data_IF_202222285892
#
_entry.id   IF_202222285892
#
_cell.length_a   1.000
_cell.length_b   1.000
_cell.length_c   1.000
_cell.angle_alpha   90.00
_cell.angle_beta   90.00
_cell.angle_gamma   90.00
#
_symmetry.space_group_name_H-M   'P 1'
#
loop_
_entity.id
_entity.type
_entity.pdbx_description
1 polymer ?
#
# COMPACT_ATOMS: atom_id res chain seq x y z
N UNK A 1 -16.57 16.28 10.38
CA UNK A 1 -16.68 14.65 10.25
C UNK A 1 -17.91 13.81 9.99
N UNK A 2 -18.22 13.69 8.83
CA UNK A 2 -19.38 13.00 8.81
C UNK A 2 -19.65 11.53 9.59
N UNK A 3 -20.87 11.03 9.98
CA UNK A 3 -21.10 10.24 10.34
C UNK A 3 -22.13 9.31 9.82
N UNK A 4 -21.66 7.79 9.55
CA UNK A 4 -22.05 6.70 9.10
C UNK A 4 -22.04 5.47 9.33
N UNK A 5 -23.27 4.99 9.25
CA UNK A 5 -23.19 3.60 9.72
C UNK A 5 -22.95 2.37 8.64
N UNK A 6 -21.69 1.64 9.10
CA UNK A 6 -20.90 0.69 8.41
C UNK A 6 -21.53 -0.92 9.23
N UNK A 7 -22.60 -0.75 8.44
CA UNK A 7 -23.72 -2.65 8.65
C UNK A 7 -23.55 -2.87 10.25
N UNK A 8 -24.52 -1.43 10.75
CA UNK A 8 -25.05 -1.47 12.06
C UNK A 8 -24.32 -0.53 13.09
N UNK A 9 -22.60 -0.25 12.47
CA UNK A 9 -21.61 0.25 13.34
C UNK A 9 -21.72 1.79 13.06
N UNK A 10 -21.95 3.12 13.72
CA UNK A 10 -21.47 4.42 13.44
C UNK A 10 -20.20 4.52 13.60
N UNK A 11 -19.43 5.39 12.29
CA UNK A 11 -18.30 5.32 12.39
C UNK A 11 -17.78 6.88 11.78
N UNK A 12 -17.35 7.83 12.27
CA UNK A 12 -16.42 8.99 12.06
C UNK A 12 -15.58 8.54 10.78
N UNK A 13 -16.02 9.42 9.54
CA UNK A 13 -15.06 9.59 8.57
C UNK A 13 -15.00 11.08 8.00
N UNK A 14 -13.88 11.50 7.38
CA UNK A 14 -13.52 12.54 6.85
C UNK A 14 -13.52 12.62 5.15
N UNK A 15 -14.12 13.66 4.40
CA UNK A 15 -14.18 13.44 2.63
C UNK A 15 -13.58 14.72 2.40
N UNK A 16 -13.62 15.40 1.66
CA UNK A 16 -13.28 16.89 0.75
C UNK A 16 -14.61 16.77 1.18
N UNK A 17 -15.74 16.96 1.26
CA UNK A 17 -16.67 17.91 2.15
C UNK A 17 -16.93 18.12 3.19
N UNK A 18 -16.09 17.54 4.05
CA UNK A 18 -15.89 17.85 5.92
C UNK A 18 -14.32 19.06 5.71
N UNK A 19 -13.48 18.33 4.82
CA UNK A 19 -12.18 19.33 5.00
C UNK A 19 -12.16 19.24 3.55
N UNK A 20 -12.17 20.33 2.97
CA UNK A 20 -11.73 20.90 1.94
C UNK A 20 -10.57 20.92 1.58
N UNK A 21 -10.50 20.87 0.31
CA UNK A 21 -8.98 20.68 -0.35
C UNK A 21 -7.97 22.29 -0.33
N UNK A 22 -8.69 23.55 -0.38
CA UNK A 22 -8.37 24.38 -0.24
C UNK A 22 -8.03 24.83 1.56
N UNK A 23 -8.80 23.91 2.48
CA UNK A 23 -8.74 24.18 3.76
C UNK A 23 -7.12 23.52 4.30
N UNK A 24 -6.47 21.95 3.49
CA UNK A 24 -6.14 21.75 3.51
C UNK A 24 -4.60 22.43 3.19
N UNK A 25 -5.03 23.32 2.02
CA UNK A 25 -3.28 24.24 1.68
C UNK A 25 -3.61 25.58 2.81
N UNK A 26 -4.19 26.03 3.32
CA UNK A 26 -4.37 26.63 4.04
C UNK A 26 -3.13 26.69 5.55
N UNK A 27 -4.22 25.24 5.84
CA UNK A 27 -2.61 24.63 6.84
C UNK A 27 -1.83 24.22 6.43
N UNK A 28 -1.60 23.76 5.68
CA UNK A 28 0.05 23.25 5.60
C UNK A 28 0.99 25.16 4.56
N UNK A 29 -0.07 25.85 4.84
CA UNK A 29 0.67 27.27 3.50
C UNK A 29 2.17 27.03 3.65
N UNK A 30 2.70 27.50 5.44
CA UNK A 30 3.89 27.34 5.55
C UNK A 30 4.52 26.35 5.89
N UNK A 31 4.25 25.30 5.77
CA UNK A 31 4.93 23.61 5.97
C UNK A 31 5.45 23.28 4.24
N UNK A 32 6.66 22.99 4.55
CA UNK A 32 7.97 22.10 3.56
C UNK A 32 7.64 20.77 3.52
N UNK A 33 7.01 20.07 2.87
CA UNK A 33 6.83 18.44 3.03
C UNK A 33 8.03 17.90 2.70
N UNK A 34 8.74 16.90 3.52
CA UNK A 34 9.88 16.10 2.85
C UNK A 34 9.05 14.82 2.42
N UNK A 35 9.38 14.26 1.62
CA UNK A 35 9.20 13.06 1.69
C UNK A 35 10.41 12.09 1.50
N UNK A 36 10.63 11.32 2.30
CA UNK A 36 11.80 10.33 2.54
C UNK A 36 11.47 9.04 2.13
N UNK A 37 12.36 8.36 0.87
CA UNK A 37 12.50 7.77 0.21
C UNK A 37 12.08 7.70 -1.32
N UNK A 38 12.24 6.27 -2.21
CA UNK A 38 11.28 7.14 -3.22
C UNK A 38 11.04 5.59 -4.02
N UNK A 39 10.27 4.67 -3.06
CA UNK A 39 10.04 3.56 -3.27
C UNK A 39 8.36 3.10 -3.96
N UNK A 40 7.76 2.88 -3.16
CA UNK A 40 6.52 2.35 -3.75
C UNK A 40 5.42 3.17 -3.54
N UNK A 41 4.91 3.82 -2.25
CA UNK A 41 4.27 4.10 -1.87
C UNK A 41 4.84 6.39 -1.92
N UNK A 42 5.79 6.80 -2.00
CA UNK A 42 6.44 7.63 -1.85
C UNK A 42 6.05 8.37 -3.21
N UNK A 43 6.12 7.76 -4.51
CA UNK A 43 6.36 8.62 -5.61
C UNK A 43 4.94 9.08 -6.12
N UNK A 44 3.73 7.92 -5.43
CA UNK A 44 2.32 8.35 -5.89
C UNK A 44 2.11 9.77 -4.51
N UNK A 45 2.41 9.48 -3.46
CA UNK A 45 2.21 10.47 -2.47
C UNK A 45 2.76 11.93 -2.86
N UNK A 46 3.78 11.78 -3.27
CA UNK A 46 4.58 12.99 -3.35
C UNK A 46 3.96 13.79 -4.32
N UNK A 47 3.63 13.12 -5.55
CA UNK A 47 3.27 13.86 -6.92
C UNK A 47 2.17 14.81 -6.45
N UNK A 48 0.70 13.62 -5.65
CA UNK A 48 -0.69 14.11 -5.56
C UNK A 48 -0.20 15.06 -4.24
N UNK A 49 0.76 15.16 -3.71
CA UNK A 49 0.30 16.48 -2.62
C UNK A 49 1.07 17.49 -3.03
N UNK A 50 2.41 17.19 -4.74
CA UNK A 50 2.46 18.27 -5.52
C UNK A 50 1.78 19.33 -6.58
N UNK A 51 0.75 17.69 -6.95
CA UNK A 51 -0.61 18.72 -8.03
C UNK A 51 -1.46 19.22 -7.35
N UNK A 52 -1.63 18.88 -6.32
CA UNK A 52 -2.34 19.59 -5.26
C UNK A 52 -2.29 21.67 -4.24
N UNK A 53 -0.96 21.31 -5.33
CA UNK A 53 -0.18 22.70 -5.22
C UNK A 53 0.59 23.02 -3.61
N UNK A 54 0.59 22.19 -3.16
CA UNK A 54 1.99 21.63 -1.50
C UNK A 54 2.89 21.66 -1.74
N UNK A 55 3.50 23.06 -0.99
CA UNK A 55 5.20 22.43 -1.02
C UNK A 55 5.68 21.39 -0.79
N UNK A 56 6.45 20.50 -1.18
CA UNK A 56 7.00 19.37 -1.84
C UNK A 56 8.49 19.44 -2.01
N UNK A 57 9.21 18.63 -1.44
CA UNK A 57 10.67 17.89 -1.42
C UNK A 57 10.62 16.33 -1.54
N UNK A 58 12.16 15.79 -2.07
CA UNK A 58 12.18 14.70 -1.78
C UNK A 58 13.31 14.14 -1.35
N UNK A 59 13.34 13.33 -0.63
CA UNK A 59 14.54 13.10 0.36
C UNK A 59 14.94 11.41 -0.10
N UNK A 60 15.86 11.31 -1.16
CA UNK A 60 16.13 9.77 -2.05
C UNK A 60 17.87 9.57 -1.85
N UNK A 61 18.07 8.21 -1.69
CA UNK A 61 18.99 7.31 -1.38
C UNK A 61 20.04 7.59 -3.11
N UNK A 62 18.94 7.09 -4.20
CA UNK A 62 18.99 7.15 -5.56
C UNK A 62 18.13 8.09 -6.12
N UNK A 63 18.51 9.07 -6.96
CA UNK A 63 18.05 10.00 -7.90
C UNK A 63 17.21 9.45 -9.42
N UNK A 64 17.67 8.34 -9.67
CA UNK A 64 17.24 7.89 -10.74
C UNK A 64 15.67 7.88 -11.45
N UNK A 65 15.23 6.94 -10.30
CA UNK A 65 13.20 7.39 -10.64
C UNK A 65 12.76 8.76 -10.25
N UNK A 66 13.23 9.66 -9.05
CA UNK A 66 13.27 10.38 -8.69
C UNK A 66 12.93 11.68 -9.89
N UNK A 67 14.56 12.10 -10.66
CA UNK A 67 14.65 12.67 -11.18
C UNK A 67 13.61 12.46 -13.05
N UNK A 68 13.45 10.95 -13.00
CA UNK A 68 12.13 10.40 -14.50
C UNK A 68 10.55 11.25 -13.94
N UNK A 69 10.61 11.16 -13.14
CA UNK A 69 9.24 12.09 -12.27
C UNK A 69 9.19 13.34 -12.36
N UNK A 70 10.55 14.07 -12.83
CA UNK A 70 10.39 15.54 -12.98
C UNK A 70 11.15 15.91 -11.77
N UNK A 71 11.57 15.59 -10.50
CA UNK A 71 11.79 16.31 -9.60
C UNK A 71 13.60 16.78 -9.91
N UNK A 72 13.98 17.83 -9.19
CA UNK A 72 14.84 18.47 -9.47
C UNK A 72 15.97 18.34 -8.28
N UNK A 73 17.60 17.85 -9.06
CA UNK A 73 18.42 17.93 -7.80
C UNK A 73 18.86 19.47 -7.16
N UNK A 74 18.94 19.49 -5.88
CA UNK A 74 19.13 20.57 -5.75
C UNK A 74 18.49 21.89 -5.88
N UNK A 75 16.81 21.76 -6.24
CA UNK A 75 15.53 22.39 -5.98
C UNK A 75 14.82 21.49 -5.34
N UNK A 76 14.18 20.38 -5.60
CA UNK A 76 13.24 20.11 -4.65
C UNK A 76 13.59 18.57 -4.69
N UNK A 77 14.95 17.72 -5.00
CA UNK A 77 15.27 16.63 -4.64
C UNK A 77 16.63 16.52 -3.84
N UNK A 78 16.88 16.43 -3.02
CA UNK A 78 18.29 16.10 -1.71
C UNK A 78 18.46 14.55 -1.60
N UNK A 79 19.42 14.50 -0.79
CA UNK A 79 19.19 13.31 0.07
C UNK A 79 19.12 13.75 1.25
N UNK A 80 18.36 12.30 1.46
CA UNK A 80 17.56 12.16 2.84
C UNK A 80 17.66 13.01 3.88
N UNK A 81 18.36 13.09 4.68
CA UNK A 81 19.49 14.09 5.69
C UNK A 81 19.23 15.81 5.61
N UNK A 82 19.38 15.87 4.39
CA UNK A 82 19.28 17.35 3.80
C UNK A 82 17.89 17.46 3.98
N UNK A 83 17.20 16.71 2.68
CA UNK A 83 15.56 17.01 2.81
C UNK A 83 14.63 16.70 4.69
N UNK A 84 14.88 15.92 5.61
CA UNK A 84 14.59 16.25 6.66
C UNK A 84 14.68 17.59 7.06
N UNK A 85 16.30 18.05 7.26
CA UNK A 85 16.05 18.84 7.70
C UNK A 85 15.79 20.27 7.40
N UNK A 86 15.29 20.54 5.89
CA UNK A 86 14.72 21.55 5.67
C UNK A 86 13.07 21.41 5.39
N UNK A 87 12.34 20.54 6.12
CA UNK A 87 10.63 19.80 6.26
C UNK A 87 10.53 20.25 7.81
N UNK A 88 9.30 20.87 7.68
CA UNK A 88 8.83 21.26 8.88
C UNK A 88 7.69 19.95 9.21
N UNK A 89 7.33 19.22 8.17
CA UNK A 89 7.20 17.67 7.63
C UNK A 89 7.48 16.69 7.29
N UNK A 90 7.58 15.59 7.89
CA UNK A 90 8.68 14.21 7.25
C UNK A 90 7.96 13.53 6.92
N UNK A 91 7.60 12.89 5.49
CA UNK A 91 7.03 11.41 5.19
C UNK A 91 7.77 10.49 5.10
N UNK A 92 8.10 9.98 6.48
CA UNK A 92 8.99 8.64 6.68
C UNK A 92 8.57 7.69 5.38
N UNK A 93 8.88 7.49 4.44
CA UNK A 93 8.20 6.23 3.06
C UNK A 93 9.45 5.57 2.44
N UNK A 94 10.34 5.24 3.72
CA UNK A 94 11.61 4.01 3.13
C UNK A 94 10.88 2.62 3.91
N UNK A 95 11.57 1.71 2.97
CA UNK A 95 11.10 0.63 3.94
C UNK A 95 11.00 0.27 5.64
N UNK A 96 10.77 -0.66 6.26
CA UNK A 96 10.46 -0.87 7.95
C UNK A 96 11.71 -0.83 7.96
N UNK A 97 12.78 -1.71 7.48
CA UNK A 97 14.32 -2.00 7.69
C UNK A 97 15.21 -0.57 7.39
N UNK A 98 14.65 -0.30 6.35
CA UNK A 98 15.12 1.01 5.94
C UNK A 98 14.96 2.42 7.21
N UNK A 99 13.95 2.32 7.15
CA UNK A 99 13.33 3.32 8.76
C UNK A 99 14.27 2.64 9.98
N UNK A 100 14.84 1.50 10.21
CA UNK A 100 15.19 1.63 11.54
C UNK A 100 16.86 1.58 11.04
N UNK A 101 16.89 1.30 9.92
CA UNK A 101 18.67 2.01 9.91
C UNK A 101 19.11 3.47 9.49
N UNK A 102 17.81 4.16 9.09
CA UNK A 102 18.16 5.62 9.07
C UNK A 102 17.59 6.83 10.21
N UNK A 103 16.65 6.00 10.75
CA UNK A 103 16.32 6.56 12.05
C UNK A 103 17.41 7.44 12.44
N UNK A 104 18.50 6.70 13.33
CA UNK A 104 19.56 7.89 14.21
C UNK A 104 19.87 8.85 13.39
N UNK A 105 20.33 9.05 11.97
CA UNK A 105 20.40 10.30 10.95
C UNK A 105 19.23 10.84 11.02
N UNK A 106 17.93 10.86 10.76
CA UNK A 106 16.99 11.31 11.36
C UNK A 106 16.60 11.91 11.76
N UNK A 107 15.93 11.07 12.82
CA UNK A 107 16.20 11.92 14.11
C UNK A 107 16.78 13.27 14.79
N UNK A 108 18.28 13.50 14.01
CA UNK A 108 18.68 14.64 14.19
C UNK A 108 18.64 16.06 13.45
N UNK A 109 17.55 15.19 12.56
CA UNK A 109 17.18 16.63 11.26
C UNK A 109 15.50 17.11 12.21
N UNK A 110 15.29 16.51 13.26
CA UNK A 110 13.76 16.79 13.65
C UNK A 110 14.06 18.09 14.33
N UNK A 111 13.17 19.12 14.58
CA UNK A 111 13.15 20.19 15.19
C UNK A 111 11.42 19.81 16.36
N UNK A 112 11.90 20.78 17.63
CA UNK A 112 10.46 20.81 18.47
C UNK A 112 9.41 21.50 17.01
N UNK A 113 8.32 21.12 17.50
CA UNK A 113 7.08 21.10 16.62
C UNK A 113 6.65 21.08 15.16
N UNK A 114 7.78 20.15 14.50
CA UNK A 114 7.66 19.13 13.51
C UNK A 114 7.01 18.30 13.26
N UNK A 115 6.54 17.48 12.50
CA UNK A 115 5.43 15.70 11.95
C UNK A 115 6.69 15.62 11.40
N UNK A 116 6.14 13.99 12.15
CA UNK A 116 7.23 12.94 11.72
C UNK A 116 5.58 12.50 11.22
N UNK A 117 5.42 11.54 10.09
CA UNK A 117 4.50 11.27 9.26
C UNK A 117 4.80 9.44 8.42
N UNK A 118 4.01 8.39 8.77
CA UNK A 118 4.21 7.71 8.83
C UNK A 118 2.69 7.15 7.43
N UNK A 119 3.06 5.92 6.63
CA UNK A 119 2.09 5.25 6.22
C UNK A 119 1.69 3.84 6.12
N UNK A 120 2.45 3.64 7.55
CA UNK A 120 2.25 2.40 8.15
C UNK A 120 2.74 2.39 9.57
N UNK A 121 1.99 1.81 10.58
CA UNK A 121 2.40 1.65 12.03
C UNK A 121 3.44 0.65 12.35
N UNK A 122 3.84 0.15 11.65
CA UNK A 122 5.23 -0.65 11.97
C UNK A 122 6.13 -0.31 12.81
N UNK A 123 7.21 0.94 12.28
CA UNK A 123 8.26 1.22 13.19
C UNK A 123 7.55 2.01 14.38
N UNK A 124 6.67 2.56 14.87
CA UNK A 124 6.45 2.57 16.25
C UNK A 124 5.47 1.89 17.21
N UNK A 125 4.72 1.07 16.58
CA UNK A 125 4.03 0.33 17.38
C UNK A 125 5.06 -1.20 17.77
N UNK A 126 6.27 -1.65 16.74
CA UNK A 126 7.50 -2.20 17.17
C UNK A 126 8.83 -1.64 17.82
N UNK A 127 8.52 -0.38 18.16
CA UNK A 127 9.82 0.03 18.53
C UNK A 127 11.30 -0.84 19.53
N UNK A 128 10.46 -1.61 20.30
CA UNK A 128 11.47 -2.12 20.32
C UNK A 128 12.76 -3.28 19.68
N UNK A 129 11.66 -3.49 18.38
CA UNK A 129 12.54 -4.56 17.54
C UNK A 129 13.54 -3.05 16.46
N UNK A 130 12.70 -1.94 16.33
CA UNK A 130 12.54 -1.12 15.16
C UNK A 130 13.58 0.29 15.50
N UNK A 131 13.77 0.42 16.89
CA UNK A 131 14.39 1.33 17.97
C UNK A 131 13.85 3.19 17.09
N UNK A 132 12.92 2.62 16.54
CA UNK A 132 12.37 4.05 16.21
C UNK A 132 11.21 4.68 17.23
N UNK A 133 12.24 5.76 17.84
CA UNK A 133 11.40 6.12 18.92
C UNK A 133 11.32 8.13 19.04
N UNK A 134 10.34 8.31 18.41
CA UNK A 134 10.60 10.09 18.38
C UNK A 134 10.57 10.72 19.66
N UNK A 135 11.03 11.56 19.64
CA UNK A 135 11.19 12.91 20.92
C UNK A 135 10.01 13.19 21.02
N UNK A 136 9.63 13.75 22.25
CA UNK A 136 8.34 14.45 22.86
C UNK A 136 7.81 15.30 22.54
N UNK A 137 8.52 15.93 21.89
CA UNK A 137 8.57 17.21 20.90
C UNK A 137 8.27 17.45 19.53
N UNK A 138 7.81 16.63 18.80
CA UNK A 138 7.39 16.00 17.33
C UNK A 138 5.91 15.73 17.58
N UNK A 139 5.40 16.06 16.44
CA UNK A 139 4.28 15.48 15.96
C UNK A 139 3.98 13.89 15.66
N UNK A 140 3.53 12.68 15.73
CA UNK A 140 3.68 11.78 15.05
C UNK A 140 2.32 11.20 14.63
N UNK A 141 2.44 11.25 13.06
CA UNK A 141 1.24 10.90 12.45
C UNK A 141 1.11 9.80 11.80
N UNK A 142 -0.30 8.79 11.61
CA UNK A 142 0.22 8.59 10.12
C UNK A 142 -1.04 8.93 9.16
N UNK A 143 -0.77 8.46 8.09
CA UNK A 143 -1.97 8.79 6.59
C UNK A 143 -1.29 7.65 6.07
N UNK A 144 -2.40 6.19 6.06
CA UNK A 144 -2.12 4.80 5.52
C UNK A 144 -3.09 4.65 4.30
N UNK A 145 -3.07 4.96 2.94
CA UNK A 145 -3.82 4.98 2.37
C UNK A 145 -3.60 3.15 1.44
N UNK A 146 -5.37 2.94 1.72
CA UNK A 146 -5.32 1.04 1.47
C UNK A 146 -5.42 0.70 -0.07
N UNK A 147 -4.40 0.81 -0.46
CA UNK A 147 -3.59 0.73 -1.92
C UNK A 147 -2.06 0.65 -2.35
N UNK A 148 -2.25 0.06 -3.30
CA UNK A 148 -0.36 -0.01 -3.57
C UNK A 148 -0.38 1.83 -4.47
N UNK A 149 0.77 2.15 -3.89
CA UNK A 149 1.33 3.37 -4.54
C UNK A 149 0.91 3.63 -6.19
N UNK A 150 1.05 2.54 -6.77
CA UNK A 150 0.55 2.42 -8.64
C UNK A 150 -0.80 3.05 -8.80
N UNK A 151 -2.12 2.42 -7.61
CA UNK A 151 -3.17 2.80 -7.38
C UNK A 151 -3.62 4.06 -7.06
N UNK A 152 -2.53 4.05 -6.03
CA UNK A 152 -3.38 5.71 -5.61
C UNK A 152 -3.05 7.03 -6.24
N UNK A 153 -1.71 6.57 -6.88
CA UNK A 153 -1.61 7.31 -8.41
C UNK A 153 -2.50 8.01 -9.35
N UNK A 154 -2.22 6.26 -9.77
CA UNK A 154 -3.75 6.09 -11.05
C UNK A 154 -5.08 6.94 -10.35
N UNK A 155 -5.63 6.36 -9.27
CA UNK A 155 -6.94 6.63 -8.98
C UNK A 155 -7.06 8.41 -8.55
N UNK A 156 -6.39 8.44 -7.96
CA UNK A 156 -6.01 10.16 -8.38
C UNK A 156 -6.00 11.09 -9.88
N UNK A 157 -5.63 10.66 -10.31
CA UNK A 157 -5.19 11.17 -11.94
C UNK A 157 -6.61 11.44 -12.50
N UNK A 158 -7.84 9.87 -12.09
CA UNK A 158 -8.69 9.49 -12.51
C UNK A 158 -9.53 10.61 -11.80
N UNK A 159 -9.48 11.20 -10.94
CA UNK A 159 -10.90 12.20 -10.03
C UNK A 159 -10.97 11.17 -8.98
N UNK A 160 -10.74 10.09 -8.63
CA UNK A 160 -10.92 8.84 -8.03
C UNK A 160 -9.95 9.36 -6.54
N UNK A 161 -10.01 8.84 -5.42
CA UNK A 161 -9.06 8.55 -4.75
C UNK A 161 -9.19 7.03 -3.35
N UNK A 162 -8.01 6.60 -3.64
CA UNK A 162 -8.16 5.40 -2.24
C UNK A 162 -8.25 6.15 -1.04
N UNK A 163 -9.40 5.11 -0.52
CA UNK A 163 -9.30 5.47 1.13
C UNK A 163 -8.25 5.32 2.06
N UNK A 164 -8.24 5.92 3.18
CA UNK A 164 -7.17 6.34 4.09
C UNK A 164 -7.18 5.81 5.34
N UNK A 165 -7.04 5.34 6.54
CA UNK A 165 -6.64 5.66 7.71
C UNK A 165 -5.58 6.78 7.90
N UNK A 166 -6.48 7.31 9.31
CA UNK A 166 -5.33 8.16 9.73
C UNK A 166 -5.30 8.24 11.56
N UNK A 167 -4.06 8.25 12.10
CA UNK A 167 -4.11 8.11 13.40
C UNK A 167 -2.89 9.53 13.71
N UNK A 168 -3.11 9.57 15.14
CA UNK A 168 -2.10 10.31 15.98
C UNK A 168 -1.80 9.69 16.58
N UNK A 169 -0.54 9.62 17.22
CA UNK A 169 0.17 8.92 17.98
C UNK A 169 0.31 9.66 19.14
N UNK A 170 1.02 11.27 18.43
CA UNK A 170 1.47 12.04 19.57
C UNK A 170 1.03 13.47 18.83
N UNK A 171 0.80 14.23 19.65
CA UNK A 171 0.11 15.82 19.44
C UNK A 171 1.12 16.61 20.26
N UNK A 172 2.35 16.94 19.62
CA UNK A 172 3.23 18.01 20.11
C UNK A 172 2.85 19.18 20.33
N UNK A 173 2.44 19.56 19.07
CA UNK A 173 2.14 21.11 18.73
C UNK A 173 1.01 21.79 19.30
N UNK A 174 -0.20 20.59 18.96
CA UNK A 174 -1.37 21.25 19.15
C UNK A 174 -2.44 20.59 17.63
N UNK A 175 -1.84 20.87 16.62
CA UNK A 175 -1.90 21.15 15.73
C UNK A 175 -2.08 19.34 14.66
N UNK A 176 -1.17 18.62 15.53
CA UNK A 176 -1.31 17.25 15.15
C UNK A 176 -2.52 16.77 13.76
N UNK A 177 -3.93 16.83 14.59
CA UNK A 177 -4.88 16.81 14.05
C UNK A 177 -5.48 17.17 12.28
N UNK A 178 -4.86 18.54 12.61
CA UNK A 178 -5.07 18.92 11.27
C UNK A 178 -4.00 19.21 9.95
N UNK A 179 -2.86 18.84 10.82
CA UNK A 179 -1.96 18.25 9.75
C UNK A 179 -2.39 17.14 8.94
N UNK A 180 -2.54 16.31 10.10
CA UNK A 180 -2.90 15.00 9.32
C UNK A 180 -4.14 14.78 8.23
N UNK A 181 -5.31 15.41 9.09
CA UNK A 181 -6.31 15.33 7.84
C UNK A 181 -6.08 16.41 6.69
N UNK A 182 -5.10 17.16 6.75
CA UNK A 182 -4.44 18.02 5.37
C UNK A 182 -3.75 17.28 4.36
N UNK A 183 -3.00 16.42 5.46
CA UNK A 183 -1.89 15.47 4.44
C UNK A 183 -3.05 14.33 3.79
N UNK A 184 -3.58 13.86 4.49
CA UNK A 184 -4.33 13.01 3.73
C UNK A 184 -5.37 12.83 2.91
N UNK A 185 -6.17 14.78 2.80
CA UNK A 185 -6.49 15.42 1.82
C UNK A 185 -5.74 15.62 0.26
N UNK A 186 -4.68 15.94 1.21
CA UNK A 186 -3.62 16.25 -0.27
C UNK A 186 -3.02 15.27 -0.61
N UNK A 187 -3.16 13.91 -0.62
CA UNK A 187 -2.46 12.72 -0.56
C UNK A 187 -3.66 12.68 -1.56
N UNK A 188 -4.82 12.53 -1.90
CA UNK A 188 -5.93 12.65 -2.18
C UNK A 188 -6.97 11.30 -2.19
N UNK A 189 -6.65 11.09 -0.79
CA UNK A 189 -7.86 10.09 -0.59
C UNK A 189 -9.04 10.59 -0.61
N UNK A 190 -9.94 9.26 -0.46
CA UNK A 190 -11.30 9.19 -0.93
C UNK A 190 -12.22 9.63 -0.03
N UNK A 191 -12.04 8.55 0.77
CA UNK A 191 -12.38 8.98 2.20
C UNK A 191 -11.40 8.95 3.42
N UNK A 192 -11.16 9.17 4.68
CA UNK A 192 -10.43 9.57 5.95
C UNK A 192 -10.98 8.54 6.97
N UNK A 193 -10.40 7.58 7.20
CA UNK A 193 -11.15 6.94 8.62
C UNK A 193 -10.28 6.74 10.13
N UNK A 194 -11.09 6.98 11.21
CA UNK A 194 -9.80 7.07 12.38
C UNK A 194 -9.32 5.86 12.91
N UNK A 195 -8.21 5.53 12.97
CA UNK A 195 -7.61 4.11 13.85
C UNK A 195 -6.45 5.07 14.62
N UNK A 196 -5.89 3.73 14.87
CA UNK A 196 -4.43 3.84 15.67
C UNK A 196 -3.85 3.20 15.42
N UNK A 197 -2.24 3.57 15.29
CA UNK A 197 -1.14 2.98 14.73
C UNK A 197 -0.73 1.23 15.35
N UNK A 198 -1.43 1.05 16.46
CA UNK A 198 -1.19 -0.45 16.77
C UNK A 198 -2.38 -1.15 15.89
N UNK A 199 -3.92 -0.88 15.78
CA UNK A 199 -4.79 -1.31 14.94
C UNK A 199 -4.62 -1.39 13.23
N UNK A 200 -4.02 0.09 13.11
CA UNK A 200 -3.53 0.16 11.22
C UNK A 200 -2.21 -1.17 11.27
N UNK A 201 -1.19 -1.44 11.80
CA UNK A 201 -0.44 -2.16 11.71
C UNK A 201 -0.71 -3.96 11.45
N UNK A 202 -1.68 -4.15 12.60
CA UNK A 202 -2.04 -5.20 12.89
C UNK A 202 -3.14 -5.68 11.57
N UNK A 203 -4.07 -4.72 11.48
CA UNK A 203 -4.74 -5.07 10.24
C UNK A 203 -4.43 -4.89 8.75
N UNK A 204 -2.96 -3.98 8.42
CA UNK A 204 -2.53 -4.10 7.67
C UNK A 204 -1.11 -5.52 7.23
N UNK A 205 -0.92 -5.78 7.86
CA UNK A 205 0.17 -6.73 8.02
C UNK A 205 -1.19 -7.87 7.56
N UNK A 206 -1.78 -8.08 8.72
CA UNK A 206 -3.03 -9.28 8.61
C UNK A 206 -3.73 -9.71 7.09
N UNK A 207 -4.21 -8.20 6.36
CA UNK A 207 -4.59 -8.36 5.36
C UNK A 207 -3.85 -9.08 3.97
N UNK A 208 -2.00 -8.08 4.34
CA UNK A 208 -1.36 -8.42 3.06
C UNK A 208 -1.01 -9.94 3.33
N UNK A 209 -0.50 -10.50 4.12
CA UNK A 209 -0.20 -11.61 4.20
C UNK A 209 -1.73 -12.69 3.99
N UNK A 210 -3.10 -12.17 4.47
CA UNK A 210 -4.20 -13.18 4.32
C UNK A 210 -5.03 -12.66 2.72
N UNK A 211 -6.27 -12.04 2.36
CA UNK A 211 -6.63 -11.94 1.32
C UNK A 211 -6.34 -11.28 0.42
N UNK A 212 -5.51 -9.97 0.49
CA UNK A 212 -5.19 -9.14 -0.27
C UNK A 212 -3.79 -9.76 -1.11
N UNK A 213 -3.31 -10.69 -0.41
CA UNK A 213 -1.87 -11.27 -1.54
C UNK A 213 -1.86 -12.59 -0.86
N UNK A 214 -1.00 -12.95 0.36
CA UNK A 214 -0.69 -14.59 0.34
C UNK A 214 -1.99 -15.31 -0.12
N UNK A 215 -3.05 -15.23 1.25
CA UNK A 215 -3.87 -16.23 1.19
C UNK A 215 -4.63 -16.30 -0.79
N UNK A 216 -4.82 -15.39 -1.33
CA UNK A 216 -5.19 -15.75 -2.63
C UNK A 216 -4.40 -15.85 -3.27
N UNK A 217 -2.75 -15.63 -3.50
CA UNK A 217 -2.61 -16.26 -4.20
C UNK A 217 -1.91 -17.74 -4.00
N UNK A 218 -2.07 -18.44 -2.50
CA UNK A 218 -2.10 -19.89 -2.52
C UNK A 218 -3.29 -20.57 -2.88
N UNK A 219 -4.70 -19.82 -2.35
CA UNK A 219 -5.76 -20.20 -3.17
C UNK A 219 -6.10 -20.76 -4.49
N UNK A 220 -5.16 -19.68 -5.40
CA UNK A 220 -4.99 -19.76 -6.92
C UNK A 220 -4.04 -21.05 -7.59
N UNK A 221 -2.84 -21.03 -6.64
CA UNK A 221 -1.98 -22.32 -7.01
C UNK A 221 -2.98 -23.32 -6.40
N UNK A 222 -3.32 -23.42 -5.30
CA UNK A 222 -4.14 -24.92 -5.08
C UNK A 222 -4.69 -25.31 -5.53
N UNK A 223 -5.89 -24.13 -6.61
CA UNK A 223 -6.94 -25.02 -7.36
C UNK A 223 -6.23 -24.93 -8.70
N UNK A 224 -5.36 -24.14 -9.31
CA UNK A 224 -4.41 -24.68 -10.12
C UNK A 224 -3.71 -25.85 -10.72
N UNK A 225 -3.31 -26.32 -9.53
CA UNK A 225 -2.76 -27.91 -9.24
C UNK A 225 -3.61 -28.33 -9.27
N UNK A 226 -4.90 -28.92 -9.03
CA UNK A 226 -5.74 -29.96 -8.51
C UNK A 226 -6.45 -29.69 -9.78
N UNK A 227 -6.69 -29.09 -10.91
CA UNK A 227 -7.21 -28.97 -12.17
C UNK A 227 -6.10 -29.61 -13.07
N UNK A 228 -4.89 -29.17 -12.50
CA UNK A 228 -3.86 -29.71 -13.75
C UNK A 228 -3.46 -31.22 -13.57
N UNK A 229 -3.10 -31.79 -12.37
CA UNK A 229 -3.44 -33.06 -11.53
C UNK A 229 -4.50 -34.27 -12.28
N UNK A 230 -5.63 -33.00 -12.70
CA UNK A 230 -7.49 -33.82 -13.18
C UNK A 230 -7.06 -33.58 -14.75
N UNK A 231 -5.88 -33.39 -15.48
CA UNK A 231 -5.79 -33.42 -16.86
C UNK A 231 -6.75 -31.98 -17.50
N UNK A 232 -6.77 -31.02 -16.55
CA UNK A 232 -6.71 -29.74 -17.72
C UNK A 232 -5.52 -29.31 -18.09
N UNK A 233 -5.76 -28.49 -19.49
CA UNK A 233 -4.61 -27.63 -20.08
C UNK A 233 -4.59 -26.58 -19.40
N UNK A 234 -3.00 -26.32 -19.30
CA UNK A 234 -2.45 -24.61 -18.43
C UNK A 234 -3.62 -24.00 -18.60
N UNK A 235 -3.69 -23.17 -19.51
CA UNK A 235 -4.74 -22.69 -20.44
C UNK A 235 -6.18 -22.59 -19.84
N UNK A 236 -7.05 -23.69 -19.52
CA UNK A 236 -8.00 -23.94 -18.78
C UNK A 236 -7.84 -23.27 -17.72
N UNK A 237 -7.04 -24.55 -17.09
CA UNK A 237 -6.59 -24.67 -15.59
C UNK A 237 -6.27 -22.57 -14.77
N UNK A 238 -5.76 -22.20 -15.56
CA UNK A 238 -5.38 -20.26 -15.66
C UNK A 238 -6.61 -19.80 -15.58
N UNK A 239 -7.86 -20.02 -16.92
CA UNK A 239 -8.72 -19.33 -17.15
C UNK A 239 -10.02 -19.60 -16.22
N UNK A 240 -10.00 -20.78 -15.28
CA UNK A 240 -11.05 -20.97 -13.96
C UNK A 240 -10.33 -20.65 -13.26
N UNK A 241 -9.12 -19.75 -12.74
CA UNK A 241 -8.43 -19.71 -11.67
C UNK A 241 -8.39 -18.26 -11.64
N UNK A 242 -7.59 -18.10 -12.08
CA UNK A 242 -6.95 -16.70 -12.50
C UNK A 242 -7.83 -15.39 -13.29
N UNK A 243 -7.71 -15.83 -14.76
CA UNK A 243 -8.54 -14.83 -15.75
C UNK A 243 -9.22 -14.38 -15.66
N UNK A 244 -10.66 -15.52 -15.19
CA UNK A 244 -11.98 -15.38 -15.21
C UNK A 244 -12.37 -14.34 -13.61
N UNK A 245 -11.59 -14.65 -12.35
CA UNK A 245 -11.59 -14.14 -11.16
C UNK A 245 -11.29 -12.48 -11.20
N UNK A 246 -9.98 -11.78 -12.09
CA UNK A 246 -9.54 -10.40 -12.19
C UNK A 246 -9.81 -10.11 -13.42
N UNK A 247 -10.73 -10.51 -14.39
CA UNK A 247 -11.12 -9.81 -15.17
C UNK A 247 -12.66 -9.65 -15.24
N UNK A 248 -13.34 -10.48 -14.53
CA UNK A 248 -14.99 -10.18 -14.00
C UNK A 248 -15.35 -10.06 -12.85
N UNK A 249 -15.00 -11.57 -12.37
CA UNK A 249 -15.94 -11.61 -11.42
C UNK A 249 -15.21 -10.07 -9.57
N UNK A 250 -14.50 -10.05 -9.59
CA UNK A 250 -13.68 -9.38 -8.57
C UNK A 250 -14.02 -7.91 -9.15
N UNK A 251 -14.27 -7.53 -10.19
CA UNK A 251 -14.68 -6.22 -10.66
C UNK A 251 -16.13 -6.04 -10.18
N UNK A 252 -17.12 -7.21 -10.87
CA UNK A 252 -18.61 -6.85 -10.14
C UNK A 252 -18.67 -7.06 -8.89
N UNK A 253 -18.17 -7.64 -7.77
CA UNK A 253 -17.95 -7.67 -6.42
C UNK A 253 -17.77 -6.25 -5.83
N UNK A 254 -16.21 -5.45 -6.85
CA UNK A 254 -16.11 -4.28 -6.35
C UNK A 254 -17.19 -3.02 -6.52
N UNK A 255 -17.65 -3.47 -7.46
CA UNK A 255 -18.56 -2.52 -8.02
C UNK A 255 -20.22 -2.50 -7.46
N UNK A 256 -20.66 -3.82 -6.92
CA UNK A 256 -21.96 -4.03 -6.82
C UNK A 256 -21.78 -5.04 -5.69
N UNK A 257 -21.21 -5.55 -5.10
CA UNK A 257 -21.26 -6.28 -3.99
C UNK A 257 -21.01 -8.44 -4.55
N UNK A 258 -21.01 -8.87 -3.30
CA UNK A 258 -20.88 -10.40 -3.57
C UNK A 258 -22.64 -10.91 -3.67
N UNK A 259 -23.04 -10.57 -2.59
CA UNK A 259 -24.30 -11.18 -3.30
C UNK A 259 -25.15 -10.54 -4.62
N UNK A 260 -25.12 -9.60 -5.28
CA UNK A 260 -25.01 -8.96 -6.57
C UNK A 260 -24.47 -9.67 -7.39
N UNK A 261 -22.85 -10.01 -7.61
CA UNK A 261 -22.36 -10.71 -8.41
C UNK A 261 -22.47 -12.30 -8.42
N UNK A 262 -23.09 -12.55 -7.00
CA UNK A 262 -24.20 -14.20 -7.19
C UNK A 262 -25.62 -14.04 -7.67
N UNK A 263 -25.89 -13.28 -7.89
CA UNK A 263 -27.62 -13.01 -8.30
C UNK A 263 -27.59 -13.30 -10.00
N UNK A 264 -26.31 -12.82 -10.44
CA UNK A 264 -26.29 -12.33 -11.66
C UNK A 264 -25.19 -13.24 -12.42
N UNK A 265 -24.78 -14.69 -11.15
CA UNK A 265 -24.18 -16.13 -12.33
C UNK A 265 -25.36 -17.19 -12.51
N UNK A 266 -25.15 -17.93 -13.35
CA UNK A 266 -25.77 -19.37 -13.61
C UNK A 266 -26.22 -20.05 -11.79
N UNK A 267 -27.44 -20.08 -11.92
CA UNK A 267 -28.42 -21.09 -10.94
C UNK A 267 -27.26 -22.29 -10.54
N UNK A 268 -26.74 -22.94 -11.25
CA UNK A 268 -25.87 -23.84 -10.79
C UNK A 268 -23.94 -23.15 -10.46
N UNK A 269 -23.57 -21.93 -10.47
CA UNK A 269 -22.71 -21.46 -10.01
C UNK A 269 -23.34 -20.94 -8.85
N UNK A 270 -24.31 -20.26 -8.76
CA UNK A 270 -24.85 -19.61 -7.21
C UNK A 270 -24.98 -20.55 -6.33
N UNK A 271 -25.42 -22.27 -6.95
CA UNK A 271 -25.45 -22.96 -5.68
C UNK A 271 -24.21 -23.77 -5.21
N UNK A 272 -23.59 -23.81 -6.20
CA UNK A 272 -21.92 -24.44 -5.81
C UNK A 272 -21.36 -23.63 -4.73
N UNK A 273 -21.13 -22.02 -5.18
CA UNK A 273 -20.99 -21.77 -4.95
C UNK A 273 -21.07 -21.26 -3.15
N UNK A 274 -22.29 -21.35 -3.00
CA UNK A 274 -23.08 -21.10 -1.31
C UNK A 274 -22.72 -22.16 -0.54
N UNK A 275 -22.74 -23.53 -1.37
CA UNK A 275 -22.48 -24.61 -0.41
C UNK A 275 -21.11 -25.00 -0.09
N UNK A 276 -20.33 -24.65 -1.16
CA UNK A 276 -18.78 -24.47 -1.10
C UNK A 276 -17.81 -23.75 0.21
N UNK A 277 -18.32 -22.45 0.06
CA UNK A 277 -18.22 -21.28 1.23
C UNK A 277 -17.84 -21.87 2.61
N UNK A 278 -18.63 -22.15 3.09
CA UNK A 278 -18.99 -22.46 4.44
C UNK A 278 -17.19 -23.38 4.80
N UNK A 279 -17.20 -24.56 3.48
CA UNK A 279 -16.04 -25.72 3.51
C UNK A 279 -14.46 -24.82 3.68
N UNK A 280 -14.96 -23.79 3.00
CA UNK A 280 -13.56 -22.71 2.58
C UNK A 280 -13.34 -21.70 3.61
N UNK A 281 -14.86 -21.61 4.48
CA UNK A 281 -14.16 -20.72 5.69
C UNK A 281 -13.78 -21.27 6.79
N UNK A 282 -14.40 -22.71 6.84
CA UNK A 282 -13.94 -23.53 7.90
C UNK A 282 -12.26 -24.00 7.72
N UNK A 283 -12.06 -24.07 6.71
CA UNK A 283 -10.65 -24.48 6.42
C UNK A 283 -9.32 -23.50 6.52
N UNK A 284 -10.03 -22.13 6.56
CA UNK A 284 -8.86 -21.05 6.58
C UNK A 284 -8.90 -20.62 7.74
N UNK A 285 -10.16 -20.33 8.42
CA UNK A 285 -10.35 -19.49 9.88
C UNK A 285 -9.20 -19.74 10.84
N UNK A 286 -8.80 -21.23 10.89
CA UNK A 286 -7.36 -21.64 11.92
C UNK A 286 -6.46 -20.61 11.78
N UNK A 287 -5.94 -20.93 10.17
CA UNK A 287 -4.40 -20.09 10.00
C UNK A 287 -5.12 -18.58 10.02
N UNK A 288 -6.28 -17.67 9.72
CA UNK A 288 -6.21 -16.42 9.72
C UNK A 288 -5.89 -16.10 11.65
N UNK A 289 -6.59 -17.01 12.24
CA UNK A 289 -6.62 -16.67 13.66
C UNK A 289 -4.94 -16.88 13.93
N UNK A 290 -3.76 -17.80 13.77
CA UNK A 290 -2.76 -17.90 14.11
C UNK A 290 -1.56 -17.01 13.19
N UNK A 291 -2.61 -16.27 12.07
CA UNK A 291 -1.38 -15.00 11.30
C UNK A 291 -1.84 -13.78 12.40
N UNK A 292 -3.29 -13.70 12.34
CA UNK A 292 -3.76 -12.42 13.41
C UNK A 292 -2.37 -12.24 14.90
N UNK A 293 -2.66 -14.07 15.63
CA UNK A 293 -1.74 -13.76 16.48
C UNK A 293 -0.40 -13.48 16.18
N UNK A 294 0.67 -14.00 15.24
CA UNK A 294 1.85 -13.94 15.05
C UNK A 294 2.31 -12.84 14.92
N UNK A 295 1.53 -12.07 14.36
CA UNK A 295 1.20 -10.14 13.93
C UNK A 295 1.23 -10.01 15.13
N UNK A 296 0.45 -9.87 15.85
CA UNK A 296 0.06 -9.06 17.35
C UNK A 296 1.32 -9.57 18.18
N UNK A 297 1.43 -10.31 17.82
CA UNK A 297 2.63 -11.05 18.94
C UNK A 297 4.11 -10.36 18.45
N UNK A 298 4.43 -9.59 17.45
CA UNK A 298 5.78 -9.20 17.03
C UNK A 298 6.24 -10.45 15.35
N UNK A 299 5.98 -11.68 15.87
CA UNK A 299 6.53 -12.41 15.02
C UNK A 299 7.26 -12.32 13.88
N UNK A 300 6.11 -11.67 12.66
CA UNK A 300 5.64 -11.38 11.40
C UNK A 300 7.18 -10.18 11.51
N UNK A 301 6.87 -9.24 12.26
CA UNK A 301 8.12 -8.17 12.45
C UNK A 301 9.21 -8.48 12.35
N UNK A 302 9.66 -9.28 13.56
CA UNK A 302 11.13 -9.80 13.86
C UNK A 302 11.36 -10.60 12.41
N UNK A 303 10.76 -11.46 11.76
CA UNK A 303 11.02 -11.90 10.36
C UNK A 303 11.27 -11.03 9.26
N UNK A 304 10.76 -9.96 8.65
CA UNK A 304 10.66 -8.92 8.43
C UNK A 304 12.01 -8.38 8.28
N UNK A 305 12.47 -8.01 9.54
CA UNK A 305 13.42 -7.08 10.09
C UNK A 305 14.51 -7.88 9.98
N UNK A 306 14.69 -9.42 9.81
CA UNK A 306 16.01 -10.56 10.00
C UNK A 306 15.98 -9.99 8.81
N UNK A 307 14.95 -10.58 7.45
CA UNK A 307 15.20 -10.98 6.51
C UNK A 307 15.40 -9.90 5.41
N UNK A 308 14.70 -9.13 5.68
CA UNK A 308 15.23 -7.92 4.82
C UNK A 308 16.59 -6.74 5.36
N UNK A 309 17.31 -7.31 6.26
CA UNK A 309 18.72 -6.61 6.45
C UNK A 309 19.43 -7.19 6.22
N UNK A 310 19.16 -8.39 5.35
CA UNK A 310 20.50 -9.38 4.75
C UNK A 310 21.21 -8.57 3.59
N UNK A 311 22.51 -8.84 3.34
CA UNK A 311 23.39 -7.78 2.61
C UNK A 311 22.62 -8.29 1.00
N UNK A 312 21.89 -9.61 1.07
CA UNK A 312 21.73 -10.32 -0.33
C UNK A 312 20.62 -10.48 0.02
N UNK A 313 19.58 -9.89 0.26
CA UNK A 313 18.10 -9.30 0.51
C UNK A 313 17.44 -9.30 -1.44
N UNK A 314 18.29 -8.69 -1.87
CA UNK A 314 17.70 -7.97 -3.18
C UNK A 314 18.30 -9.44 -4.15
N UNK A 315 18.90 -10.13 -3.98
CA UNK A 315 19.34 -11.16 -5.07
C UNK A 315 18.47 -12.42 -4.45
N UNK A 316 18.15 -12.89 -3.05
CA UNK A 316 16.84 -13.29 -2.64
C UNK A 316 15.37 -13.22 -3.20
N UNK A 317 15.00 -12.10 -2.94
CA UNK A 317 13.99 -11.91 -3.72
C UNK A 317 14.01 -11.71 -5.26
N UNK A 318 14.93 -10.90 -5.75
CA UNK A 318 14.64 -11.67 -7.04
C UNK A 318 14.72 -13.20 -7.69
N UNK A 319 15.79 -13.65 -7.03
CA UNK A 319 15.19 -15.56 -7.62
C UNK A 319 14.00 -16.17 -6.74
N UNK A 320 13.61 -15.86 -6.04
CA UNK A 320 11.98 -15.85 -5.54
C UNK A 320 10.83 -15.62 -6.68
N UNK A 321 11.37 -14.07 -6.68
CA UNK A 321 10.16 -13.43 -7.66
C UNK A 321 10.03 -14.28 -9.48
N UNK A 322 11.45 -14.64 -9.63
CA UNK A 322 11.64 -15.49 -10.76
C UNK A 322 11.25 -16.33 -10.61
N UNK A 323 10.94 -17.69 -10.03
CA UNK A 323 10.62 -18.71 -9.86
C UNK A 323 9.09 -18.73 -9.43
N UNK A 324 8.73 -17.74 -8.94
CA UNK A 324 6.94 -17.51 -8.98
C UNK A 324 6.93 -17.26 -10.52
N UNK A 325 7.20 -16.42 -11.21
CA UNK A 325 7.05 -15.73 -12.61
C UNK A 325 7.23 -16.76 -13.55
N UNK A 326 8.44 -17.80 -13.10
CA UNK A 326 8.45 -18.65 -14.12
C UNK A 326 8.03 -20.23 -13.92
N UNK A 327 6.86 -20.23 -13.08
CA UNK A 327 6.01 -21.44 -12.89
C UNK A 327 5.18 -21.66 -14.07
N UNK A 328 4.81 -22.37 -14.52
CA UNK A 328 3.95 -23.45 -15.37
C UNK A 328 2.39 -22.42 -15.02
N UNK A 329 1.89 -22.30 -14.20
CA UNK A 329 0.42 -20.98 -13.67
C UNK A 329 0.78 -19.57 -14.42
N UNK A 330 2.00 -19.30 -13.93
CA UNK A 330 1.97 -17.72 -14.28
C UNK A 330 2.77 -17.37 -15.80
N UNK A 331 3.61 -18.91 -16.60
CA UNK A 331 3.66 -18.67 -17.39
C UNK A 331 2.59 -19.13 -19.28
N UNK A 332 1.54 -20.03 -18.14
CA UNK A 332 0.23 -19.71 -19.02
C UNK A 332 -0.38 -18.54 -19.00
N UNK A 333 -0.48 -17.89 -17.68
CA UNK A 333 -1.28 -16.68 -17.89
C UNK A 333 -0.59 -15.45 -18.79
N UNK A 334 0.88 -15.50 -18.74
CA UNK A 334 1.64 -14.70 -20.19
C UNK A 334 1.07 -14.59 -21.50
N UNK A 335 0.59 -15.72 -21.69
CA UNK A 335 0.27 -16.26 -23.10
C UNK A 335 -1.38 -15.72 -22.85
N UNK A 336 -2.01 -16.13 -21.87
CA UNK A 336 -3.74 -15.93 -21.60
C UNK A 336 -3.43 -14.26 -21.93
N UNK A 337 -2.84 -13.09 -20.95
CA UNK A 337 -2.63 -12.29 -21.28
C UNK A 337 -2.01 -11.78 -22.71
N UNK A 338 -1.35 -11.85 -23.18
CA UNK A 338 -0.95 -11.78 -24.53
C UNK A 338 -1.91 -11.92 -25.44
N UNK A 339 -3.15 -12.79 -25.32
CA UNK A 339 -4.04 -12.91 -26.53
C UNK A 339 -4.79 -12.32 -26.15
N UNK A 340 -5.29 -11.58 -25.41
CA UNK A 340 -6.38 -10.76 -25.02
C UNK A 340 -6.56 -9.22 -26.23
N UNK A 341 -7.47 -8.98 -26.69
CA UNK A 341 -7.30 -7.11 -27.60
C UNK A 341 -7.23 -6.33 -26.93
N UNK A 342 -6.42 -5.87 -27.73
CA UNK A 342 -5.56 -4.34 -27.02
C UNK A 342 -6.67 -3.35 -27.33
N UNK A 343 -7.45 -3.00 -26.30
CA UNK A 343 -7.97 -1.51 -26.51
C UNK A 343 -7.13 -0.43 -26.20
N UNK A 344 -7.52 0.70 -26.95
CA UNK A 344 -6.07 2.28 -26.88
C UNK A 344 -5.57 2.38 -25.92
N UNK A 345 -6.57 2.28 -25.09
CA UNK A 345 -6.08 2.65 -23.72
C UNK A 345 -5.18 1.82 -23.01
N UNK A 346 -4.99 0.68 -23.44
CA UNK A 346 -3.66 -0.24 -22.54
C UNK A 346 -2.53 -0.16 -23.05
N UNK A 347 -2.30 0.76 -24.06
CA UNK A 347 -1.01 0.71 -24.93
C UNK A 347 -0.25 1.78 -23.70
N UNK A 348 -1.11 2.76 -23.40
CA UNK A 348 -0.34 3.36 -22.04
C UNK A 348 0.49 2.96 -21.36
N UNK A 349 -0.31 1.91 -20.53
CA UNK A 349 -0.18 1.42 -19.34
C UNK A 349 1.17 -0.07 -19.37
N UNK A 350 0.96 -1.04 -20.73
CA UNK A 350 1.91 -1.44 -21.24
C UNK A 350 2.79 -0.93 -21.25
N UNK A 351 3.64 0.15 -21.20
CA UNK A 351 4.73 0.92 -21.78
C UNK A 351 4.89 1.98 -20.38
N UNK A 352 4.35 1.71 -19.12
CA UNK A 352 4.82 2.07 -18.16
C UNK A 352 5.12 0.66 -17.31
N UNK A 353 4.69 -0.66 -17.30
CA UNK A 353 5.15 -1.91 -16.57
C UNK A 353 6.28 -2.18 -17.15
N UNK A 354 6.77 -2.13 -18.66
CA UNK A 354 8.27 -2.82 -18.99
C UNK A 354 9.23 -2.00 -18.13
N UNK A 355 8.97 -0.63 -17.96
CA UNK A 355 10.07 0.14 -17.01
C UNK A 355 10.81 -0.90 -15.91
N UNK A 356 9.56 -1.36 -15.40
CA UNK A 356 9.94 -2.53 -14.47
C UNK A 356 10.74 -3.41 -14.01
N UNK A 357 10.24 -4.23 -15.03
CA UNK A 357 10.63 -5.75 -15.64
C UNK A 357 12.20 -6.01 -16.33
N UNK A 358 12.55 -4.39 -16.83
CA UNK A 358 13.77 -4.79 -17.48
C UNK A 358 15.27 -4.24 -16.06
N UNK A 359 15.51 -4.70 -15.31
CA UNK A 359 16.51 -4.36 -14.79
C UNK A 359 18.04 -5.21 -14.21
N UNK A 360 18.21 -6.06 -14.89
CA UNK A 360 19.74 -6.35 -14.33
C UNK A 360 20.82 -5.60 -13.84
N UNK A 361 20.68 -5.37 -12.51
CA UNK A 361 21.57 -4.60 -12.35
C UNK A 361 23.00 -5.07 -12.81
N UNK A 362 23.68 -3.93 -13.87
CA UNK A 362 25.34 -3.72 -13.63
C UNK A 362 25.72 -3.24 -12.88
N UNK A 363 26.63 -3.35 -12.33
CA UNK A 363 27.63 -2.97 -11.18
C UNK A 363 27.63 -1.61 -10.95
#
# INVERSE_FOLDING_TARGET
MARINFGGVEEDIVTRKEFSLAKARKILKHDTIAVLGYGVQAPAQALNLKDNGLQVIVGARSYKRAKKDGWKLGVDLFRIEEAATRASIVLFLVSDAGQKALWPKVKKCLNPGDALVFSHGFSVVYKDQTKVVPGPDVDVLLVAPKGSGTSVRRNFLEGAGINSSYAIHQDASGKATDRCLALGIGIGSGYLFPTTFQREVISDLTGERGVLMGALAGIMEAQYEVLRKNGHSPSEAFNETVEELTQSLIRLVDENGMDWMYANCSTTAQRGALDWKPKFKKATLPVFKDLYRSVKEGKETARVLRTCSKSDYAEQLASELDRLGSSEMWLAGKEVRRLRPTTGKKKAIAKDAKGVSGRTMKR
#
